data_IF_638854416295
#
_entry.id   IF_638854416295
#
_cell.length_a   1.000
_cell.length_b   1.000
_cell.length_c   1.000
_cell.angle_alpha   90.00
_cell.angle_beta   90.00
_cell.angle_gamma   90.00
#
_symmetry.space_group_name_H-M   'P 1'
#
loop_
_entity.id
_entity.type
_entity.pdbx_description
1 polymer ?
#
# COMPACT_ATOMS: atom_id res chain seq x y z
N UNK A 1 -3.80 14.65 -3.42
CA UNK A 1 -3.23 13.73 -3.89
C UNK A 1 -3.48 12.21 -3.76
N UNK A 2 -3.16 11.51 -4.99
CA UNK A 2 -3.81 10.43 -5.01
C UNK A 2 -2.73 9.32 -4.88
N UNK A 3 -3.38 8.09 -4.62
CA UNK A 3 -2.63 6.82 -4.49
C UNK A 3 -1.26 6.69 -5.91
N UNK A 4 -0.55 6.17 -6.27
CA UNK A 4 0.48 6.31 -7.21
C UNK A 4 0.58 4.64 -7.61
N UNK A 5 0.60 4.57 -8.87
CA UNK A 5 0.48 3.00 -9.16
C UNK A 5 1.82 2.58 -9.42
N UNK A 6 2.60 1.50 -8.87
CA UNK A 6 3.66 1.28 -8.76
C UNK A 6 4.25 -0.32 -9.23
N UNK A 7 4.62 -0.29 -10.03
CA UNK A 7 5.66 -1.63 -10.63
C UNK A 7 6.54 -2.45 -10.21
N UNK A 8 6.57 -3.56 -10.58
CA UNK A 8 7.76 -4.46 -10.67
C UNK A 8 8.88 -3.32 -10.61
N UNK A 9 9.10 -2.80 -11.72
CA UNK A 9 10.66 -2.12 -12.38
C UNK A 9 10.76 -0.41 -11.49
N UNK A 10 9.68 0.30 -10.62
CA UNK A 10 9.58 1.10 -10.35
C UNK A 10 9.31 1.04 -8.65
N UNK A 11 9.26 -0.18 -7.91
CA UNK A 11 8.87 -0.18 -6.35
C UNK A 11 10.03 -0.08 -5.62
N UNK A 12 11.43 0.01 -6.32
CA UNK A 12 12.71 0.18 -5.02
C UNK A 12 12.83 1.77 -5.29
N UNK A 13 12.39 2.71 -6.51
CA UNK A 13 12.60 4.14 -6.57
C UNK A 13 11.58 4.31 -5.46
N UNK A 14 10.19 3.99 -5.75
CA UNK A 14 8.90 4.53 -5.02
C UNK A 14 9.08 4.60 -3.61
N UNK A 15 8.94 2.79 -4.04
CA UNK A 15 8.90 2.42 -2.03
C UNK A 15 10.72 2.51 -1.44
N UNK A 16 10.92 1.54 -2.00
CA UNK A 16 12.15 1.49 -0.79
C UNK A 16 13.19 2.82 -0.62
N UNK A 17 13.11 3.99 -2.06
CA UNK A 17 14.24 5.05 -1.59
C UNK A 17 13.13 6.34 -1.38
N UNK A 18 12.02 6.14 -1.09
CA UNK A 18 11.33 7.10 -0.51
C UNK A 18 11.71 7.77 0.87
N UNK A 19 11.53 9.40 0.90
CA UNK A 19 11.98 10.01 1.96
C UNK A 19 10.43 10.25 2.91
N UNK A 20 9.17 9.82 2.72
CA UNK A 20 8.57 9.30 3.68
C UNK A 20 7.98 8.27 3.44
N UNK A 21 7.06 8.03 4.67
CA UNK A 21 6.87 6.27 4.65
C UNK A 21 5.54 6.16 3.83
N UNK A 22 5.76 4.73 2.99
CA UNK A 22 4.52 4.18 2.22
C UNK A 22 4.15 3.21 2.67
N UNK A 23 2.47 3.19 2.56
CA UNK A 23 1.84 2.57 2.60
C UNK A 23 1.47 2.05 1.15
N UNK A 24 2.11 0.27 1.05
CA UNK A 24 2.37 -0.33 -0.20
C UNK A 24 1.20 -1.37 -0.15
N UNK A 25 -0.60 -1.23 -1.13
CA UNK A 25 -1.60 -2.09 -1.14
C UNK A 25 -1.07 -2.87 -2.40
N UNK A 26 -1.15 -3.76 -1.98
CA UNK A 26 -1.13 -5.44 -3.24
C UNK A 26 -2.53 -5.72 -3.47
N UNK A 27 -2.93 -5.16 -4.47
CA UNK A 27 -4.29 -5.59 -5.24
C UNK A 27 -4.77 -5.96 -6.36
N UNK A 28 -5.87 -6.31 -7.01
CA UNK A 28 -6.31 -7.32 -8.02
C UNK A 28 -7.50 -6.65 -8.75
N UNK A 29 -7.92 -6.39 -9.25
CA UNK A 29 -9.13 -6.02 -10.16
C UNK A 29 -10.20 -6.71 -9.66
N UNK A 30 -10.09 -8.23 -10.25
CA UNK A 30 -11.18 -9.23 -9.48
C UNK A 30 -11.39 -9.37 -8.20
N UNK A 31 -10.77 -8.72 -7.01
CA UNK A 31 -10.52 -8.43 -5.98
C UNK A 31 -11.77 -8.04 -5.15
N UNK A 32 -12.98 -8.34 -4.87
CA UNK A 32 -13.73 -7.44 -4.69
C UNK A 32 -13.71 -6.38 -2.96
N UNK A 33 -13.00 -7.14 -2.02
CA UNK A 33 -12.35 -6.09 -0.93
C UNK A 33 -10.78 -5.58 -1.27
N UNK A 34 -10.45 -5.84 -2.14
CA UNK A 34 -9.45 -4.69 -2.67
C UNK A 34 -10.08 -3.12 -3.41
N UNK A 35 -11.17 -3.84 -3.96
CA UNK A 35 -12.11 -2.13 -4.76
C UNK A 35 -12.44 -2.03 -3.73
N UNK A 36 -13.52 -2.65 -2.43
CA UNK A 36 -13.95 -1.72 -1.53
C UNK A 36 -13.12 -0.74 -0.95
N UNK A 37 -11.46 -1.06 -0.20
CA UNK A 37 -10.45 -0.33 0.64
C UNK A 37 -10.03 1.04 -0.82
N UNK A 38 -10.38 0.73 -2.14
CA UNK A 38 -9.94 1.04 -3.26
C UNK A 38 -9.98 3.07 -2.73
N UNK A 39 -11.27 3.52 -2.89
CA UNK A 39 -11.59 4.68 -2.36
C UNK A 39 -10.98 4.59 -1.11
N UNK A 40 -11.35 4.37 0.24
CA UNK A 40 -11.10 4.89 1.53
C UNK A 40 -9.59 4.76 1.11
N UNK A 41 -8.36 4.57 0.29
CA UNK A 41 -7.38 4.52 0.18
C UNK A 41 -6.54 6.36 -0.28
N UNK A 42 -7.55 6.11 -1.35
CA UNK A 42 -7.39 7.63 -2.35
C UNK A 42 -7.71 8.92 -1.20
N UNK A 43 -9.24 8.56 -0.41
CA UNK A 43 -9.08 9.68 0.58
C UNK A 43 -8.09 9.60 1.58
N UNK A 44 -7.60 8.90 2.29
CA UNK A 44 -6.52 8.52 3.04
C UNK A 44 -5.29 9.71 2.66
N UNK A 45 -4.98 9.32 1.30
CA UNK A 45 -4.01 9.68 -0.01
C UNK A 45 -3.87 11.53 0.49
N UNK A 46 -5.30 12.16 -0.14
CA UNK A 46 -5.26 13.02 -0.18
C UNK A 46 -5.00 13.76 1.23
N UNK A 47 -5.73 13.62 2.36
CA UNK A 47 -5.80 13.39 4.19
C UNK A 47 -4.33 13.65 4.94
N UNK A 48 -3.36 12.84 3.84
CA UNK A 48 -2.41 12.53 4.78
C UNK A 48 -0.79 12.94 3.84
N UNK A 49 -1.30 13.59 2.94
CA UNK A 49 -0.14 13.94 1.95
C UNK A 49 0.91 14.92 2.48
N UNK A 50 1.76 14.02 2.37
CA UNK A 50 3.21 14.96 3.41
C UNK A 50 3.49 13.81 4.31
N UNK A 51 2.85 13.52 4.85
CA UNK A 51 2.88 12.52 6.09
C UNK A 51 3.58 11.01 5.58
N UNK A 52 2.36 10.67 4.52
CA UNK A 52 2.88 9.37 3.91
C UNK A 52 2.09 9.10 2.10
N UNK A 53 2.64 8.26 1.87
CA UNK A 53 2.86 8.24 0.66
C UNK A 53 1.95 6.63 0.36
N UNK A 54 0.82 6.18 -0.29
CA UNK A 54 -0.31 5.37 -0.42
C UNK A 54 0.39 4.61 -2.06
N UNK A 55 1.08 3.59 -2.37
CA UNK A 55 1.25 3.09 -3.39
C UNK A 55 0.23 1.72 -3.71
N UNK A 56 -0.15 1.49 -5.27
CA UNK A 56 -0.98 0.30 -4.89
C UNK A 56 0.09 -0.17 -6.40
N UNK A 57 0.22 -1.76 -6.07
CA UNK A 57 0.67 -2.52 -6.70
C UNK A 57 0.04 -3.58 -7.28
N UNK A 58 -0.30 -3.83 -8.28
CA UNK A 58 -1.72 -4.68 -9.38
C UNK A 58 -0.50 -6.01 -9.28
N UNK A 59 -1.23 -7.19 -8.43
CA UNK A 59 -0.41 -8.56 -8.44
C UNK A 59 -0.10 -9.29 -9.33
N UNK A 60 -1.76 -9.15 -11.11
CA UNK A 60 -1.48 -9.63 -12.07
C UNK A 60 -0.51 -9.24 -12.81
N UNK A 61 0.15 -8.03 -13.18
CA UNK A 61 0.55 -7.40 -13.98
C UNK A 61 1.90 -7.11 -13.48
N UNK A 62 2.34 -7.43 -11.55
CA UNK A 62 3.68 -7.34 -11.11
C UNK A 62 3.76 -7.84 -10.27
N UNK A 63 3.97 -9.57 -10.41
CA UNK A 63 4.14 -10.85 -9.83
C UNK A 63 5.21 -10.82 -8.79
N UNK A 64 6.51 -10.11 -9.65
CA UNK A 64 7.42 -10.16 -8.96
C UNK A 64 7.58 -9.67 -7.60
N UNK A 65 7.24 -8.48 -7.53
CA UNK A 65 7.62 -7.71 -5.97
C UNK A 65 6.62 -8.65 -4.77
N UNK A 66 5.61 -8.83 -5.52
CA UNK A 66 4.76 -9.64 -5.12
C UNK A 66 5.28 -10.88 -3.97
N UNK A 67 5.37 -11.89 -4.96
CA UNK A 67 6.11 -13.10 -4.35
C UNK A 67 7.74 -12.58 -3.67
N UNK A 68 8.43 -11.50 -3.84
CA UNK A 68 9.09 -11.61 -3.19
C UNK A 68 9.20 -11.00 -1.95
N UNK A 69 8.08 -9.89 -1.84
CA UNK A 69 7.35 -9.86 -0.19
C UNK A 69 6.63 -11.03 0.50
N UNK A 70 6.65 -12.32 -0.20
CA UNK A 70 5.46 -13.19 0.16
C UNK A 70 3.80 -12.91 0.16
N UNK A 71 3.41 -12.05 0.11
CA UNK A 71 2.27 -12.18 -0.61
C UNK A 71 1.57 -13.08 -0.81
N UNK A 72 0.25 -13.42 0.20
CA UNK A 72 -0.67 -14.32 -0.27
C UNK A 72 -1.31 -14.52 -0.45
N UNK A 73 -1.93 -13.46 0.14
CA UNK A 73 -4.06 -13.22 -0.35
C UNK A 73 -3.54 -11.76 -0.30
N UNK A 74 -5.07 -11.01 -1.48
CA UNK A 74 -4.97 -9.57 -1.21
C UNK A 74 -6.49 -9.41 -0.78
N UNK A 75 -6.98 -8.19 -0.48
CA UNK A 75 -5.58 -7.25 0.07
C UNK A 75 -4.70 -7.34 1.05
N UNK A 76 -3.27 -7.24 0.42
CA UNK A 76 -2.36 -6.96 1.17
C UNK A 76 -1.49 -6.01 1.62
N UNK A 77 -1.51 -4.91 2.70
CA UNK A 77 -1.23 -3.83 3.27
C UNK A 77 0.18 -3.73 3.93
N UNK A 78 0.94 -3.31 3.08
CA UNK A 78 2.40 -3.26 3.89
C UNK A 78 3.10 -1.73 4.10
N UNK A 79 3.45 -1.47 5.67
CA UNK A 79 3.71 0.09 5.36
C UNK A 79 5.85 0.07 5.08
N UNK A 80 5.79 0.58 4.63
CA UNK A 80 7.87 0.70 4.57
C UNK A 80 7.72 2.01 4.75
N UNK A 81 9.42 2.62 5.85
CA UNK A 81 9.60 3.00 6.53
C UNK A 81 11.14 3.19 6.62
N UNK A 82 11.99 3.94 5.78
CA UNK A 82 13.32 4.46 5.27
C UNK A 82 13.97 2.71 4.76
N UNK A 83 13.04 2.36 3.54
CA UNK A 83 13.13 1.30 3.11
C UNK A 83 12.74 0.34 3.46
N UNK A 84 12.24 0.18 4.95
CA UNK A 84 11.97 -1.34 5.82
C UNK A 84 10.22 -1.45 5.71
N UNK A 85 10.09 -3.03 6.12
CA UNK A 85 8.85 -3.04 6.58
C UNK A 85 8.84 -2.63 7.82
N UNK A 86 7.79 -1.87 8.20
CA UNK A 86 7.61 -1.78 9.85
C UNK A 86 6.20 -2.11 10.05
N UNK A 87 5.41 -2.36 9.10
CA UNK A 87 3.73 -2.97 9.68
C UNK A 87 2.97 -3.60 8.18
N UNK A 88 2.24 -4.88 8.40
CA UNK A 88 1.80 -5.31 7.77
C UNK A 88 0.15 -5.83 8.26
N UNK A 89 -0.45 -5.67 7.20
CA UNK A 89 -2.10 -6.16 7.72
C UNK A 89 -2.38 -6.81 6.22
N UNK A 90 -3.53 -7.53 6.71
CA UNK A 90 -4.15 -8.22 5.22
C UNK A 90 -5.87 -8.03 5.32
N UNK A 91 -7.02 -8.15 4.10
CA UNK A 91 -8.07 -7.78 4.38
C UNK A 91 -8.41 -6.18 4.41
N UNK A 92 -9.50 -6.04 4.21
CA UNK A 92 -9.96 -4.82 3.57
C UNK A 92 -10.61 -4.80 5.38
N UNK A 93 -10.98 -3.28 5.67
CA UNK A 93 -10.80 -2.45 6.96
C UNK A 93 -11.64 -1.21 6.56
N UNK A 94 -12.07 -0.59 7.89
CA UNK A 94 -12.52 0.63 7.56
C UNK A 94 -12.16 1.83 7.60
N UNK A 95 -11.87 2.88 7.23
CA UNK A 95 -11.24 3.95 6.95
C UNK A 95 -10.83 4.66 8.34
N UNK A 96 -11.85 4.64 9.54
CA UNK A 96 -10.59 5.23 10.61
C UNK A 96 -9.81 4.13 11.30
N UNK A 97 -10.16 2.44 10.91
CA UNK A 97 -9.12 1.83 11.43
C UNK A 97 -7.66 2.19 10.19
N UNK A 98 -8.05 1.92 9.52
CA UNK A 98 -6.75 1.82 8.44
C UNK A 98 -5.69 3.26 9.07
N UNK A 99 -6.25 4.41 9.07
CA UNK A 99 -5.95 5.81 9.38
C UNK A 99 -4.80 5.37 10.72
N UNK A 100 -6.06 4.91 11.68
CA UNK A 100 -5.47 4.77 12.94
C UNK A 100 -3.74 3.88 12.94
N UNK A 101 -3.92 2.38 11.78
CA UNK A 101 -2.98 1.85 11.85
C UNK A 101 -1.68 2.33 11.26
N UNK A 102 -2.44 3.44 10.02
CA UNK A 102 -1.03 3.96 9.58
C UNK A 102 -0.42 5.08 10.40
N UNK A 103 -0.94 6.10 11.17
CA UNK A 103 -0.61 7.30 12.07
C UNK A 103 0.48 5.77 13.40
N UNK A 104 -0.29 5.48 13.46
CA UNK A 104 0.37 4.40 14.76
C UNK A 104 2.09 3.86 14.15
N UNK A 105 2.02 3.55 12.99
CA UNK A 105 2.92 3.30 12.34
C UNK A 105 4.18 4.01 11.98
N UNK A 106 4.07 5.30 11.47
CA UNK A 106 4.90 6.29 10.88
C UNK A 106 5.21 6.79 12.17
#
# INVERSE_FOLDING_TARGET
>A
MSTVAVTDDTFDAEVRKSEVPVVVDFWAEWCGPCKQIGPVLEELSSEMAGKVKIAKVDVDSNPNIAATIGVRGIPALFIFKDGEIVSNRAGAAPKAALQSWIEDSI
#
